data_IF_383934610254
#
_entry.id   IF_383934610254
#
_cell.length_a   1.000
_cell.length_b   1.000
_cell.length_c   1.000
_cell.angle_alpha   90.00
_cell.angle_beta   90.00
_cell.angle_gamma   90.00
#
_symmetry.space_group_name_H-M   'P 1'
#
loop_
_entity.id
_entity.type
_entity.pdbx_description
1 polymer ?
#
# COMPACT_ATOMS: atom_id res chain seq x y z
N UNK A 1 14.07 -32.19 40.59
CA UNK A 1 12.39 -31.48 40.48
C UNK A 1 12.36 -30.54 38.79
N UNK A 2 11.95 -31.09 37.66
CA UNK A 2 12.05 -30.26 36.90
C UNK A 2 10.70 -29.02 36.72
N UNK A 3 11.45 -27.75 36.40
CA UNK A 3 10.56 -26.69 36.39
C UNK A 3 9.74 -26.50 35.20
N UNK A 4 8.68 -26.50 35.47
CA UNK A 4 7.28 -26.40 34.59
C UNK A 4 7.83 -25.86 33.47
N UNK A 5 7.88 -25.53 31.89
CA UNK A 5 7.81 -24.69 31.13
C UNK A 5 6.69 -23.83 31.20
N UNK A 6 6.67 -22.33 31.48
CA UNK A 6 5.31 -21.57 30.89
C UNK A 6 5.05 -21.59 30.20
N UNK A 7 3.99 -21.50 29.85
CA UNK A 7 2.91 -22.03 28.87
C UNK A 7 2.99 -20.56 28.22
N UNK A 8 3.23 -20.45 26.72
CA UNK A 8 3.77 -19.03 25.83
C UNK A 8 2.52 -18.92 25.08
N UNK A 9 1.67 -19.47 24.94
CA UNK A 9 0.31 -19.13 23.97
C UNK A 9 -1.06 -18.50 24.01
N UNK A 10 -1.83 -18.10 23.50
CA UNK A 10 -2.60 -17.41 24.16
C UNK A 10 -3.59 -18.12 25.04
N UNK A 11 -4.02 -16.87 26.12
CA UNK A 11 -4.64 -18.11 27.27
C UNK A 11 -6.47 -17.20 26.87
N UNK A 12 -7.00 -18.05 27.58
CA UNK A 12 -8.75 -17.78 27.07
C UNK A 12 -9.02 -16.49 28.31
N UNK A 13 -8.53 -16.45 28.94
CA UNK A 13 -8.67 -14.88 29.82
C UNK A 13 -8.31 -13.56 28.64
N UNK A 14 -7.01 -13.90 28.43
CA UNK A 14 -6.64 -12.95 27.34
C UNK A 14 -7.36 -12.87 26.28
N UNK A 15 -7.81 -13.92 25.66
CA UNK A 15 -8.91 -13.50 24.31
C UNK A 15 -10.06 -12.99 24.64
N UNK A 16 -10.48 -13.33 25.79
CA UNK A 16 -11.52 -12.43 26.73
C UNK A 16 -11.52 -11.00 26.91
N UNK A 17 -10.27 -10.98 27.24
CA UNK A 17 -10.07 -9.34 27.39
C UNK A 17 -9.58 -8.42 26.30
N UNK A 18 -9.05 -9.13 25.29
CA UNK A 18 -9.06 -8.52 23.94
C UNK A 18 -10.19 -8.50 23.32
N UNK A 19 -11.62 -9.42 23.15
CA UNK A 19 -13.03 -9.49 22.91
C UNK A 19 -13.00 -8.05 23.41
N UNK A 20 -13.34 -7.95 24.91
CA UNK A 20 -14.29 -7.22 25.57
C UNK A 20 -13.17 -5.53 25.14
N UNK A 21 -11.70 -5.30 25.26
CA UNK A 21 -11.58 -4.05 24.22
C UNK A 21 -11.72 -3.91 23.22
N UNK A 22 -11.63 -4.71 22.31
CA UNK A 22 -12.09 -4.67 21.28
C UNK A 22 -13.81 -3.96 21.27
N UNK A 23 -14.59 -4.81 21.65
CA UNK A 23 -16.04 -4.09 21.61
C UNK A 23 -16.50 -2.72 22.77
N UNK A 24 -15.54 -2.81 23.12
CA UNK A 24 -15.34 -1.17 23.78
C UNK A 24 -15.21 -0.06 23.26
N UNK A 25 -15.07 -0.15 22.04
CA UNK A 25 -15.36 1.22 20.92
C UNK A 25 -16.25 0.95 19.62
N UNK A 26 -17.15 1.71 19.94
CA UNK A 26 -18.28 1.15 18.23
C UNK A 26 -17.56 1.92 17.19
N UNK A 27 -16.22 1.94 17.13
CA UNK A 27 -15.82 2.51 15.81
C UNK A 27 -15.01 1.27 15.40
N UNK A 28 -14.60 0.61 16.56
CA UNK A 28 -13.98 -0.85 16.13
C UNK A 28 -15.11 -1.72 15.14
N UNK A 29 -16.61 -1.92 15.43
CA UNK A 29 -17.79 -2.75 14.75
C UNK A 29 -17.64 -1.87 13.70
N UNK A 30 -17.59 -0.77 13.66
CA UNK A 30 -17.93 -0.08 12.20
C UNK A 30 -16.59 -0.48 11.32
N UNK A 31 -15.23 -0.06 11.75
CA UNK A 31 -14.23 -0.79 11.16
C UNK A 31 -14.47 -2.22 10.25
N UNK A 32 -14.70 -3.46 11.27
CA UNK A 32 -14.65 -4.38 11.19
C UNK A 32 -15.87 -4.94 9.80
N UNK A 33 -16.47 -4.16 10.18
CA UNK A 33 -18.00 -4.56 9.04
C UNK A 33 -17.38 -4.04 8.23
N UNK A 34 -16.82 -2.66 7.94
CA UNK A 34 -16.38 -1.98 6.42
C UNK A 34 -15.24 -2.81 6.01
N UNK A 35 -14.03 -3.42 6.74
CA UNK A 35 -13.00 -4.65 6.30
C UNK A 35 -13.45 -5.82 5.58
N UNK A 36 -14.36 -6.20 5.99
CA UNK A 36 -15.03 -7.36 6.17
C UNK A 36 -15.72 -7.42 4.60
N UNK A 37 -16.44 -6.80 4.22
CA UNK A 37 -17.02 -6.45 2.70
C UNK A 37 -15.99 -5.81 1.60
N UNK A 38 -15.20 -4.97 2.21
CA UNK A 38 -14.12 -4.23 1.35
C UNK A 38 -12.89 -4.53 1.32
N UNK A 39 -11.88 -4.50 0.30
CA UNK A 39 -10.60 -4.40 0.66
C UNK A 39 -10.29 -3.47 1.84
N UNK A 40 -8.84 -3.61 2.03
CA UNK A 40 -8.58 -2.92 3.31
C UNK A 40 -8.00 -1.43 2.77
N UNK A 41 -7.59 -1.49 1.63
CA UNK A 41 -6.77 -0.49 1.26
C UNK A 41 -7.66 0.67 0.82
N UNK A 42 -9.09 0.49 0.28
CA UNK A 42 -10.03 1.35 -0.20
C UNK A 42 -11.12 1.69 1.20
N UNK A 43 -10.89 0.85 2.52
CA UNK A 43 -11.28 1.47 3.32
C UNK A 43 -10.76 2.46 4.13
N UNK A 44 -9.23 2.52 3.82
CA UNK A 44 -8.20 2.96 4.84
C UNK A 44 -7.77 4.30 4.13
N UNK A 45 -8.50 4.69 2.65
CA UNK A 45 -8.29 5.87 1.87
C UNK A 45 -8.96 7.16 2.64
N UNK A 46 -7.49 8.16 2.74
CA UNK A 46 -8.08 9.24 2.87
C UNK A 46 -8.47 10.02 1.70
N UNK A 47 -9.82 10.44 2.07
CA UNK A 47 -10.36 11.53 0.94
C UNK A 47 -9.45 12.57 0.62
N UNK A 48 -9.16 13.29 1.85
CA UNK A 48 -8.35 14.61 2.03
C UNK A 48 -7.03 14.18 1.71
N UNK A 49 -6.57 13.87 1.84
CA UNK A 49 -4.73 13.29 1.07
C UNK A 49 -5.15 13.69 -0.42
N UNK A 50 -6.19 12.51 -1.07
CA UNK A 50 -6.61 12.08 -2.07
C UNK A 50 -7.03 13.39 -2.77
N UNK A 51 -7.64 14.67 -2.22
CA UNK A 51 -8.02 15.75 -2.49
C UNK A 51 -7.16 17.05 -2.23
N UNK A 52 -6.26 16.83 -1.72
CA UNK A 52 -4.86 17.74 -1.41
C UNK A 52 -3.60 17.55 -2.06
N UNK A 53 -3.91 16.13 -3.09
CA UNK A 53 -2.87 16.12 -4.04
C UNK A 53 -2.57 16.52 -5.05
N UNK A 54 -1.38 17.67 -5.17
CA UNK A 54 -1.71 18.56 -6.61
C UNK A 54 -0.47 17.74 -7.45
N UNK A 55 -0.72 17.69 -8.85
CA UNK A 55 0.09 16.96 -9.76
C UNK A 55 0.69 18.37 -10.64
N UNK A 56 0.76 19.66 -9.82
CA UNK A 56 1.07 20.75 -10.35
C UNK A 56 2.52 20.60 -10.20
N UNK A 57 3.50 20.82 -11.43
CA UNK A 57 5.15 20.78 -11.42
C UNK A 57 5.42 22.44 -11.81
N UNK A 58 6.55 23.02 -11.05
CA UNK A 58 7.33 24.17 -11.89
C UNK A 58 8.16 23.54 -12.96
N UNK A 59 8.71 22.61 -13.26
CA UNK A 59 9.46 22.12 -14.10
C UNK A 59 8.90 20.56 -14.27
N UNK A 60 8.70 20.50 -15.62
CA UNK A 60 7.76 18.75 -16.26
C UNK A 60 9.16 18.25 -17.26
N UNK A 61 9.39 17.66 -17.20
CA UNK A 61 10.59 16.84 -18.12
C UNK A 61 9.53 16.32 -19.40
N UNK A 62 10.35 16.75 -20.71
CA UNK A 62 9.56 15.77 -21.71
C UNK A 62 9.29 14.10 -21.17
N UNK A 63 8.30 14.02 -21.37
CA UNK A 63 7.56 12.70 -20.77
C UNK A 63 6.79 11.65 -22.33
N UNK A 64 7.52 10.45 -22.31
CA UNK A 64 6.89 9.62 -23.49
C UNK A 64 5.76 8.24 -22.78
N UNK A 65 4.95 7.94 -23.76
CA UNK A 65 3.97 7.42 -23.31
C UNK A 65 4.71 5.98 -22.11
N UNK A 66 3.61 6.13 -21.64
CA UNK A 66 4.30 4.94 -20.28
C UNK A 66 4.39 3.74 -21.05
N UNK A 67 4.99 2.96 -20.37
CA UNK A 67 5.58 1.51 -20.51
C UNK A 67 5.04 0.89 -19.22
N UNK A 68 4.73 -0.60 -19.82
CA UNK A 68 4.02 -1.72 -19.28
C UNK A 68 5.09 -2.87 -19.05
N UNK A 69 5.11 -3.41 -17.62
CA UNK A 69 6.43 -4.43 -17.24
C UNK A 69 5.29 -5.66 -17.89
N UNK A 70 4.01 -5.31 -17.48
CA UNK A 70 2.99 -6.82 -17.21
C UNK A 70 3.13 -7.49 -15.84
N UNK A 71 3.19 -8.87 -15.74
CA UNK A 71 2.73 -10.08 -15.18
C UNK A 71 4.65 -10.31 -15.20
N UNK A 72 5.47 -9.41 -14.58
CA UNK A 72 7.42 -9.44 -14.60
C UNK A 72 7.74 -8.64 -13.44
N UNK A 73 9.00 -9.09 -12.72
CA UNK A 73 9.83 -8.20 -12.03
C UNK A 73 10.48 -6.77 -12.84
N UNK A 74 10.27 -6.63 -13.87
CA UNK A 74 11.54 -6.23 -14.92
C UNK A 74 11.15 -4.48 -14.25
N UNK A 75 10.89 -4.47 -13.00
CA UNK A 75 10.47 -2.76 -13.35
C UNK A 75 12.02 -1.77 -12.93
N UNK A 76 12.83 -2.29 -12.48
CA UNK A 76 14.14 -1.77 -12.55
C UNK A 76 14.48 -1.71 -14.03
N UNK A 77 14.82 -2.48 -14.86
CA UNK A 77 14.72 -2.80 -16.40
C UNK A 77 13.83 -1.30 -16.97
N UNK A 78 12.77 -1.17 -16.81
CA UNK A 78 11.73 -0.57 -17.24
C UNK A 78 12.08 0.78 -17.09
N UNK A 79 12.18 1.30 -15.53
CA UNK A 79 12.65 2.54 -15.25
C UNK A 79 13.73 2.96 -15.61
N UNK A 80 15.52 2.43 -15.68
CA UNK A 80 16.26 2.57 -16.63
C UNK A 80 16.46 3.15 -17.98
N UNK A 81 15.39 2.01 -18.42
CA UNK A 81 15.67 2.24 -20.33
C UNK A 81 14.22 3.23 -20.17
N UNK A 82 13.98 4.05 -19.65
CA UNK A 82 12.85 5.13 -19.89
C UNK A 82 13.45 6.45 -19.71
N UNK A 83 14.24 6.48 -18.91
CA UNK A 83 15.39 7.31 -18.93
C UNK A 83 16.30 7.63 -19.49
N UNK A 84 16.78 6.37 -20.43
CA UNK A 84 17.63 6.35 -21.79
C UNK A 84 17.18 6.66 -22.88
N UNK A 85 15.58 6.02 -22.90
CA UNK A 85 14.64 5.96 -24.19
C UNK A 85 14.44 8.22 -24.71
N UNK A 86 14.42 8.44 -23.21
CA UNK A 86 14.25 10.12 -23.97
C UNK A 86 15.00 10.81 -24.64
N UNK A 87 16.49 10.58 -23.95
CA UNK A 87 17.10 10.54 -25.02
C UNK A 87 17.61 10.51 -26.22
N UNK A 88 17.68 8.94 -26.31
CA UNK A 88 17.89 8.53 -27.78
C UNK A 88 16.61 9.11 -28.44
N UNK A 89 15.41 8.90 -28.04
CA UNK A 89 14.40 9.09 -29.02
C UNK A 89 14.88 10.74 -29.71
N UNK A 90 15.33 11.63 -29.19
CA UNK A 90 15.89 12.73 -29.10
C UNK A 90 16.76 13.11 -30.23
N UNK A 91 17.71 12.18 -29.94
CA UNK A 91 18.87 12.43 -30.71
C UNK A 91 18.85 11.35 -32.04
N UNK A 92 17.17 10.67 -31.98
CA UNK A 92 17.17 10.05 -33.33
C UNK A 92 15.94 10.30 -34.54
N UNK A 93 15.52 11.85 -33.85
CA UNK A 93 14.57 12.16 -34.27
C UNK A 93 13.21 11.25 -34.60
N UNK A 94 12.70 10.61 -33.23
CA UNK A 94 11.98 9.63 -33.26
C UNK A 94 10.64 10.25 -32.62
N UNK A 95 9.59 9.77 -32.61
CA UNK A 95 8.16 10.86 -31.90
C UNK A 95 8.16 9.51 -30.59
#
# INVERSE_FOLDING_TARGET
>A
MMASVPFTGITTEQLAAFADAFNASPKNRLSMNAVTKNPVHSVALSREVVTRTDHTFSHKLASNKATAQEHSGRCWLFSGLNVLRAEAMKNMNMK
#
